data_IF_960073366355
#
_entry.id   IF_960073366355
#
_cell.length_a   1.000
_cell.length_b   1.000
_cell.length_c   1.000
_cell.angle_alpha   90.00
_cell.angle_beta   90.00
_cell.angle_gamma   90.00
#
_symmetry.space_group_name_H-M   'P 1'
#
loop_
_entity.id
_entity.type
_entity.pdbx_description
1 polymer ?
#
# COMPACT_ATOMS: atom_id res chain seq x y z
N UNK A 1 9.00 -2.65 -21.93
CA UNK A 1 8.66 -2.92 -20.64
C UNK A 1 9.45 -3.25 -19.35
N UNK A 2 9.31 -3.33 -18.07
CA UNK A 2 11.05 -4.21 -17.09
C UNK A 2 10.08 -5.27 -16.97
N UNK A 3 10.89 -5.81 -16.61
CA UNK A 3 10.30 -7.10 -16.50
C UNK A 3 9.48 -7.79 -15.39
N UNK A 4 9.70 -6.47 -14.06
CA UNK A 4 8.64 -6.72 -13.25
C UNK A 4 7.42 -6.52 -13.80
N UNK A 5 6.96 -5.86 -14.85
CA UNK A 5 5.74 -6.02 -15.45
C UNK A 5 5.14 -6.66 -16.44
N UNK A 6 5.78 -7.28 -16.57
CA UNK A 6 5.63 -8.64 -18.07
C UNK A 6 4.87 -9.89 -16.52
N UNK A 7 5.59 -10.09 -15.43
CA UNK A 7 5.00 -10.33 -14.33
C UNK A 7 4.03 -10.14 -13.95
N UNK A 8 3.72 -9.23 -13.77
CA UNK A 8 1.98 -8.51 -13.21
C UNK A 8 0.92 -9.08 -14.17
N UNK A 9 1.51 -8.41 -15.68
CA UNK A 9 0.45 -9.03 -16.79
C UNK A 9 0.41 -10.57 -17.00
N UNK A 10 1.19 -10.86 -16.94
CA UNK A 10 1.03 -12.59 -16.81
C UNK A 10 0.18 -13.08 -15.47
N UNK A 11 0.31 -12.28 -14.40
CA UNK A 11 -0.12 -12.90 -12.87
C UNK A 11 -1.75 -12.12 -13.77
N UNK A 12 -2.32 -11.00 -13.88
CA UNK A 12 -3.52 -10.49 -13.92
C UNK A 12 -4.08 -11.44 -14.94
N UNK A 13 -3.66 -12.45 -16.16
CA UNK A 13 -4.29 -12.71 -16.87
C UNK A 13 -4.99 -13.71 -17.24
N UNK A 14 -4.58 -14.31 -16.12
CA UNK A 14 -5.79 -15.52 -15.31
C UNK A 14 -6.86 -15.45 -14.65
N UNK A 15 -7.97 -15.52 -14.84
CA UNK A 15 -9.41 -14.90 -14.38
C UNK A 15 -9.07 -15.70 -12.53
N UNK A 16 -8.74 -16.65 -12.30
CA UNK A 16 -8.52 -17.39 -11.13
C UNK A 16 -7.74 -16.25 -10.01
N UNK A 17 -6.64 -16.03 -10.76
CA UNK A 17 -5.62 -14.98 -9.74
C UNK A 17 -6.08 -13.88 -9.66
N UNK A 18 -7.40 -13.25 -10.41
CA UNK A 18 -7.87 -11.99 -10.38
C UNK A 18 -9.31 -12.45 -8.99
N UNK A 19 -9.75 -13.64 -8.71
CA UNK A 19 -11.01 -13.92 -8.20
C UNK A 19 -9.76 -13.90 -6.75
N UNK A 20 -8.51 -14.48 -6.77
CA UNK A 20 -8.05 -14.30 -5.52
C UNK A 20 -7.56 -13.02 -4.60
N UNK A 21 -6.88 -12.77 -5.88
CA UNK A 21 -7.11 -10.86 -5.32
C UNK A 21 -8.41 -10.10 -5.47
N UNK A 22 -9.07 -9.99 -5.46
CA UNK A 22 -10.45 -10.05 -5.08
C UNK A 22 -10.99 -10.05 -3.78
N UNK A 23 -10.85 -11.21 -3.48
CA UNK A 23 -10.99 -11.98 -2.31
C UNK A 23 -9.67 -11.11 -1.22
N UNK A 24 -8.44 -11.34 -1.63
CA UNK A 24 -8.03 -10.37 -0.56
C UNK A 24 -7.96 -8.75 -0.72
N UNK A 25 -8.63 -8.51 -1.75
CA UNK A 25 -8.90 -7.13 -1.28
C UNK A 25 -10.45 -6.60 -0.87
N UNK A 26 -11.31 -7.58 -0.46
CA UNK A 26 -12.95 -7.75 -0.01
C UNK A 26 -12.38 -7.80 1.99
N UNK A 27 -11.11 -8.49 2.18
CA UNK A 27 -10.46 -9.44 3.12
C UNK A 27 -9.16 -9.62 3.31
N UNK A 28 -8.58 -8.85 3.75
CA UNK A 28 -6.95 -8.87 4.11
C UNK A 28 -6.55 -9.98 5.07
N UNK A 29 -5.55 -10.32 4.82
CA UNK A 29 -4.91 -11.37 5.58
C UNK A 29 -5.37 -12.56 6.18
N UNK A 30 -5.89 -13.14 5.05
CA UNK A 30 -6.12 -14.48 4.44
C UNK A 30 -5.69 -16.01 4.71
N UNK A 31 -5.67 -16.80 5.63
CA UNK A 31 -5.15 -18.44 5.55
C UNK A 31 -5.24 -18.61 4.39
N UNK A 32 -4.70 -19.85 3.61
CA UNK A 32 -4.48 -20.77 2.69
C UNK A 32 -6.14 -21.14 2.45
N UNK A 33 -6.61 -22.26 3.54
CA UNK A 33 -7.60 -22.49 4.00
C UNK A 33 -8.92 -21.74 3.37
N UNK A 34 -9.13 -20.20 3.80
CA UNK A 34 -9.86 -19.25 3.72
C UNK A 34 -9.88 -18.58 1.79
N UNK A 35 -8.53 -18.81 1.37
CA UNK A 35 -8.30 -18.77 0.13
C UNK A 35 -8.78 -19.79 -0.88
N UNK A 36 -8.74 -21.06 -0.48
CA UNK A 36 -9.29 -22.27 -1.06
C UNK A 36 -10.64 -22.18 -1.24
N UNK A 37 -11.47 -21.75 -0.32
CA UNK A 37 -12.98 -21.99 -0.09
C UNK A 37 -13.27 -20.36 -1.03
N UNK A 38 -12.73 -19.63 -1.35
CA UNK A 38 -12.93 -18.77 -2.67
C UNK A 38 -13.11 -19.16 -3.78
N UNK A 39 -12.31 -20.22 -4.12
CA UNK A 39 -11.70 -20.82 -5.42
C UNK A 39 -12.33 -22.57 -5.32
N UNK A 40 -13.46 -22.75 -5.64
CA UNK A 40 -13.81 -24.48 -4.93
C UNK A 40 -13.73 -25.18 -6.17
N UNK A 41 -13.38 -24.74 -7.27
CA UNK A 41 -13.21 -25.45 -8.85
C UNK A 41 -11.81 -25.66 -8.76
N UNK A 42 -10.70 -25.08 -7.63
CA UNK A 42 -9.27 -25.87 -7.85
C UNK A 42 -8.79 -26.39 -6.62
N UNK A 43 -7.81 -27.78 -6.80
CA UNK A 43 -7.61 -28.55 -5.55
C UNK A 43 -6.23 -26.95 -4.72
N UNK A 44 -6.57 -27.29 -3.20
CA UNK A 44 -5.42 -26.88 -2.67
C UNK A 44 -4.06 -26.56 -2.87
N UNK A 45 -3.53 -27.54 -3.78
CA UNK A 45 -2.16 -27.24 -4.97
C UNK A 45 -2.18 -26.34 -6.40
N UNK A 46 -3.64 -26.23 -6.79
CA UNK A 46 -3.89 -25.30 -7.57
C UNK A 46 -3.79 -23.81 -7.01
N UNK A 47 -4.12 -23.87 -6.08
CA UNK A 47 -4.23 -22.61 -5.27
C UNK A 47 -3.19 -22.21 -5.05
N UNK A 48 -2.34 -22.72 -4.25
CA UNK A 48 -0.68 -22.52 -3.74
C UNK A 48 0.01 -22.58 -5.04
N UNK A 49 -0.60 -22.73 -6.93
CA UNK A 49 0.43 -22.58 -7.59
C UNK A 49 -0.06 -21.09 -8.00
N UNK A 50 -1.36 -20.84 -7.93
CA UNK A 50 -1.53 -19.65 -8.49
C UNK A 50 -1.04 -18.25 -7.38
N UNK A 51 -0.98 -18.77 -6.02
CA UNK A 51 -0.35 -17.75 -4.87
C UNK A 51 0.98 -18.13 -5.25
N UNK A 52 1.65 -18.18 -5.67
CA UNK A 52 2.63 -18.38 -6.17
C UNK A 52 3.36 -17.83 -6.94
N UNK A 53 2.49 -17.79 -8.09
CA UNK A 53 2.34 -16.89 -9.24
C UNK A 53 2.30 -15.34 -8.86
N UNK A 54 1.22 -15.08 -8.01
CA UNK A 54 0.81 -13.73 -7.59
C UNK A 54 2.05 -13.36 -6.62
N UNK A 55 2.86 -14.37 -5.75
CA UNK A 55 3.74 -14.19 -4.53
C UNK A 55 5.21 -13.38 -5.47
N UNK A 56 5.46 -13.96 -6.71
CA UNK A 56 6.49 -13.58 -7.33
C UNK A 56 6.00 -12.56 -8.19
N UNK A 57 4.78 -12.38 -8.78
CA UNK A 57 4.89 -10.53 -9.13
C UNK A 57 4.72 -9.30 -8.46
N UNK A 58 4.65 -9.80 -6.93
CA UNK A 58 4.91 -9.07 -5.71
C UNK A 58 3.10 -8.76 -5.58
N UNK A 59 1.96 -9.37 -5.58
CA UNK A 59 1.05 -8.43 -5.88
C UNK A 59 -0.11 -8.92 -4.77
N UNK A 60 0.80 -10.58 -3.95
CA UNK A 60 0.72 -10.98 -2.77
C UNK A 60 1.62 -11.18 -2.21
N UNK A 61 1.42 -10.68 -0.73
CA UNK A 61 2.70 -10.56 0.55
C UNK A 61 2.08 -11.66 1.38
N UNK A 62 3.55 -12.36 2.09
CA UNK A 62 2.88 -13.60 3.04
C UNK A 62 3.80 -13.21 4.02
N UNK A 63 2.45 -13.08 5.45
CA UNK A 63 3.67 -13.15 6.70
C UNK A 63 3.20 -14.34 7.72
N UNK A 64 3.71 -14.78 8.64
CA UNK A 64 3.63 -15.87 9.43
C UNK A 64 2.90 -14.98 10.71
N UNK A 65 1.77 -15.43 11.12
CA UNK A 65 1.47 -15.32 12.62
C UNK A 65 0.98 -16.70 13.42
N UNK A 66 1.71 -16.44 14.31
CA UNK A 66 1.47 -17.57 14.91
C UNK A 66 1.93 -19.03 14.47
N UNK A 67 0.96 -20.21 14.18
CA UNK A 67 1.35 -21.15 13.21
C UNK A 67 0.82 -21.32 11.97
N UNK A 68 0.08 -20.14 11.62
CA UNK A 68 -0.68 -19.82 9.81
C UNK A 68 0.05 -19.08 9.09
N UNK A 69 -0.04 -18.97 7.78
CA UNK A 69 0.42 -18.27 6.81
C UNK A 69 -0.61 -17.65 6.04
N UNK A 70 -0.36 -15.94 6.26
CA UNK A 70 -1.57 -15.20 6.31
C UNK A 70 -0.91 -14.48 4.87
N UNK A 71 -1.83 -14.08 3.89
CA UNK A 71 -1.36 -13.51 2.37
C UNK A 71 -2.57 -12.38 2.44
N UNK A 72 -1.84 -11.86 2.15
CA UNK A 72 -2.11 -9.96 2.11
C UNK A 72 -1.92 -9.57 0.53
N UNK A 73 -3.07 -8.72 0.26
CA UNK A 73 -2.87 -8.10 -1.27
C UNK A 73 -1.88 -6.80 -1.05
N UNK A 74 -0.29 -6.68 -1.99
CA UNK A 74 -0.30 -5.88 -2.22
C UNK A 74 -0.41 -5.43 -3.46
N UNK A 75 -1.24 -3.73 -3.08
CA UNK A 75 -1.70 -3.00 -4.45
C UNK A 75 -0.85 -2.45 -5.31
N UNK A 76 0.57 -1.83 -4.65
CA UNK A 76 1.60 -1.14 -5.20
C UNK A 76 2.10 -1.79 -6.73
N UNK A 77 2.28 -3.05 -7.04
CA UNK A 77 2.46 -3.31 -8.31
C UNK A 77 1.39 -2.88 -9.59
N UNK A 78 0.04 -3.11 -8.95
CA UNK A 78 -1.20 -2.92 -9.86
C UNK A 78 -0.99 -1.16 -10.43
N UNK A 79 -0.64 -0.01 -8.85
CA UNK A 79 -0.61 0.88 -8.72
C UNK A 79 0.54 1.92 -9.80
N UNK A 80 2.44 1.14 -9.81
CA UNK A 80 2.94 1.22 -10.61
C UNK A 80 2.75 1.46 -12.05
N UNK A 81 1.76 0.16 -12.64
CA UNK A 81 1.26 -0.07 -14.24
C UNK A 81 0.33 0.67 -14.27
N UNK A 82 -0.77 1.17 -13.44
CA UNK A 82 -1.75 1.93 -13.90
C UNK A 82 -0.96 3.79 -14.32
N UNK A 83 0.26 4.06 -13.23
CA UNK A 83 0.69 5.38 -13.49
C UNK A 83 1.43 5.34 -14.84
N UNK A 84 2.63 3.93 -14.74
CA UNK A 84 3.52 3.76 -16.18
C UNK A 84 2.99 3.87 -17.30
N UNK A 85 1.92 3.15 -17.67
CA UNK A 85 1.24 2.34 -18.85
C UNK A 85 -0.25 2.96 -18.78
N UNK A 86 -0.87 2.60 -18.28
CA UNK A 86 -2.71 2.59 -18.87
C UNK A 86 -2.64 4.45 -18.34
N UNK A 87 -1.97 5.19 -17.77
CA UNK A 87 -1.85 6.54 -18.13
C UNK A 87 -1.84 7.38 -19.12
N UNK A 88 -1.20 7.06 -20.24
CA UNK A 88 -1.03 6.95 -21.60
C UNK A 88 -1.91 7.45 -22.22
N UNK A 89 -2.83 6.42 -22.05
CA UNK A 89 -3.57 5.95 -22.76
C UNK A 89 -4.84 6.40 -22.04
N UNK A 90 -5.42 7.16 -21.26
CA UNK A 90 -6.22 7.99 -20.58
C UNK A 90 -6.93 8.59 -21.17
N UNK A 91 -7.01 8.86 -22.48
CA UNK A 91 -7.84 9.80 -22.93
C UNK A 91 -9.24 9.93 -22.75
N UNK A 92 -9.51 11.69 -22.22
CA UNK A 92 -10.84 11.92 -21.50
C UNK A 92 -11.85 11.51 -22.43
N UNK A 93 -11.98 11.51 -23.88
CA UNK A 93 -13.00 11.23 -24.86
C UNK A 93 -13.13 9.84 -24.82
N UNK A 94 -12.30 8.83 -24.33
CA UNK A 94 -12.86 7.30 -24.12
C UNK A 94 -13.18 7.41 -22.62
N UNK A 95 -13.73 7.30 -22.10
CA UNK A 95 -13.99 7.65 -20.56
C UNK A 95 -15.50 8.15 -20.81
N UNK A 96 -15.61 9.84 -21.67
CA UNK A 96 -17.09 9.69 -21.46
C UNK A 96 -17.68 8.72 -22.25
N UNK A 97 -17.30 8.14 -23.38
CA UNK A 97 -17.58 6.88 -24.28
C UNK A 97 -18.20 5.91 -22.73
N UNK A 98 -17.31 5.51 -22.19
CA UNK A 98 -18.10 4.53 -21.36
C UNK A 98 -18.22 4.73 -20.58
N UNK A 99 -18.60 5.91 -19.75
CA UNK A 99 -19.45 6.60 -19.06
C UNK A 99 -21.18 6.44 -19.59
N UNK A 100 -20.75 6.57 -21.00
CA UNK A 100 -22.18 6.74 -21.96
C UNK A 100 -23.13 5.23 -22.44
N UNK A 101 -21.58 4.21 -22.15
CA UNK A 101 -22.10 3.38 -22.50
C UNK A 101 -22.54 2.64 -21.13
N UNK A 102 -22.08 3.12 -19.94
CA UNK A 102 -22.51 2.18 -18.81
C UNK A 102 -23.81 2.89 -18.29
N UNK A 103 -24.10 4.01 -18.60
CA UNK A 103 -25.35 4.18 -18.63
C UNK A 103 -26.53 4.10 -19.55
N UNK A 104 -26.27 3.59 -20.58
CA UNK A 104 -27.13 3.10 -21.78
C UNK A 104 -27.26 1.65 -21.94
N UNK A 105 -26.46 0.55 -20.74
CA UNK A 105 -26.27 -0.96 -20.52
C UNK A 105 -27.07 -0.81 -19.26
N UNK A 106 -27.16 0.20 -18.47
CA UNK A 106 -27.92 -0.10 -16.82
C UNK A 106 -27.11 -0.71 -16.23
N UNK A 107 -25.51 -0.53 -16.28
CA UNK A 107 -25.19 -0.90 -15.18
C UNK A 107 -24.15 -0.20 -13.77
N UNK A 108 -25.78 -0.25 -12.92
CA UNK A 108 -24.77 0.59 -12.17
C UNK A 108 -23.44 -0.08 -11.44
N UNK A 109 -22.37 0.79 -11.55
CA UNK A 109 -21.12 0.44 -10.83
C UNK A 109 -21.64 0.80 -9.25
N UNK A 110 -22.26 0.26 -8.65
CA UNK A 110 -22.84 -0.18 -7.74
C UNK A 110 -20.83 -0.25 -6.36
N UNK A 111 -20.84 1.35 -6.15
CA UNK A 111 -19.79 1.55 -4.89
C UNK A 111 -20.07 -0.07 -4.25
N UNK A 112 -18.65 -0.55 -3.98
CA UNK A 112 -18.96 -1.61 -3.18
C UNK A 112 -18.21 -0.95 -1.40
N UNK A 113 -19.52 -0.32 -1.16
CA UNK A 113 -19.27 -0.26 0.81
C UNK A 113 -18.92 -1.90 1.20
N UNK A 114 -17.97 -2.02 0.98
CA UNK A 114 -17.56 -3.51 2.34
C UNK A 114 -17.17 -3.02 3.12
N UNK A 115 -17.84 -2.97 4.06
CA UNK A 115 -17.71 -2.89 5.93
C UNK A 115 -16.65 -4.28 6.04
N UNK A 116 -15.49 -4.71 5.99
CA UNK A 116 -14.29 -4.83 6.98
C UNK A 116 -13.28 -4.32 7.09
N UNK A 117 -13.56 -3.98 8.63
CA UNK A 117 -12.38 -2.83 8.91
C UNK A 117 -11.12 -4.32 8.67
N UNK A 118 -10.32 -3.90 8.17
CA UNK A 118 -9.04 -4.99 7.68
C UNK A 118 -7.77 -4.82 8.85
N UNK A 119 -7.98 -5.42 10.14
CA UNK A 119 -6.64 -5.38 11.24
C UNK A 119 -5.51 -4.94 10.62
N UNK A 120 -4.97 -5.18 9.69
CA UNK A 120 -3.86 -5.21 9.31
C UNK A 120 -3.87 -5.31 7.83
N UNK A 121 -2.79 -4.39 7.30
CA UNK A 121 -2.85 -4.13 5.92
C UNK A 121 -1.19 -4.07 5.58
N UNK A 122 -0.84 -4.86 4.57
CA UNK A 122 0.95 -5.26 3.98
C UNK A 122 1.35 -4.79 2.86
N UNK A 123 2.03 -3.79 3.15
CA UNK A 123 2.59 -3.04 1.73
C UNK A 123 4.10 -3.38 1.57
N UNK A 124 4.50 -4.06 0.45
CA UNK A 124 5.39 -4.54 -0.04
C UNK A 124 6.07 -3.38 -1.67
N UNK A 125 7.39 -3.40 -1.88
CA UNK A 125 8.32 -2.61 -3.02
C UNK A 125 9.61 -2.97 -2.96
N UNK A 126 10.16 -2.86 -4.18
CA UNK A 126 11.65 -3.06 -4.48
C UNK A 126 12.25 -1.16 -4.97
N UNK A 127 12.99 -1.09 -4.35
CA UNK A 127 13.37 0.33 -4.59
C UNK A 127 14.89 0.26 -4.96
N UNK A 128 15.31 0.84 -6.45
CA UNK A 128 16.29 1.00 -6.51
C UNK A 128 17.27 1.68 -6.07
N UNK A 129 17.38 1.90 -4.38
CA UNK A 129 18.58 2.48 -3.95
C UNK A 129 19.12 1.89 -2.09
N UNK A 130 20.27 1.90 -1.88
CA UNK A 130 20.77 1.82 -0.63
C UNK A 130 19.37 1.87 0.32
N UNK A 131 19.96 1.26 1.31
CA UNK A 131 18.89 0.97 2.79
C UNK A 131 19.06 2.28 3.15
N UNK A 132 20.25 3.05 3.26
CA UNK A 132 20.16 4.78 3.78
C UNK A 132 19.41 5.00 2.61
N UNK A 133 19.69 5.32 1.43
CA UNK A 133 19.05 6.64 0.92
C UNK A 133 17.46 5.64 1.45
N UNK A 134 16.62 4.87 1.15
CA UNK A 134 15.32 4.43 1.62
C UNK A 134 14.95 4.81 2.99
N UNK A 135 15.87 4.50 3.96
CA UNK A 135 15.73 5.37 5.23
C UNK A 135 15.61 6.70 5.29
N UNK A 136 16.69 7.46 4.73
CA UNK A 136 17.00 8.88 4.75
C UNK A 136 15.28 9.61 3.86
N UNK A 137 14.76 8.78 3.38
CA UNK A 137 13.91 9.36 2.42
C UNK A 137 12.53 9.53 2.97
N UNK A 138 12.44 8.47 4.30
CA UNK A 138 11.24 7.95 5.28
C UNK A 138 11.22 8.85 6.69
N UNK A 139 12.70 9.90 6.47
CA UNK A 139 13.11 10.36 8.36
C UNK A 139 13.43 11.89 8.10
N UNK A 140 13.89 12.10 6.51
CA UNK A 140 13.97 13.40 6.56
C UNK A 140 13.05 14.78 5.92
N UNK A 141 12.89 15.35 6.42
CA UNK A 141 11.37 16.51 6.06
C UNK A 141 11.38 16.60 4.97
N UNK A 142 12.59 17.08 3.99
CA UNK A 142 12.51 17.21 2.89
C UNK A 142 12.25 16.57 1.97
N UNK A 143 12.73 15.54 2.13
CA UNK A 143 12.45 14.03 1.34
C UNK A 143 10.58 13.61 1.57
N UNK A 144 10.41 13.58 2.68
CA UNK A 144 8.89 13.39 2.98
C UNK A 144 8.09 14.14 2.61
N UNK A 145 8.52 15.19 2.66
CA UNK A 145 7.07 16.80 1.70
C UNK A 145 7.05 15.88 0.20
N UNK A 146 7.90 15.36 -0.33
CA UNK A 146 7.99 15.05 -2.01
C UNK A 146 6.99 13.91 -2.11
N UNK A 147 6.80 12.82 -0.80
CA UNK A 147 5.78 11.65 -1.73
C UNK A 147 4.91 11.66 -0.65
N UNK A 148 4.77 12.26 0.72
CA UNK A 148 3.42 12.24 1.11
C UNK A 148 2.75 13.69 1.69
N UNK A 149 2.52 13.92 0.20
CA UNK A 149 1.15 15.13 0.22
C UNK A 149 1.78 16.44 1.00
N UNK A 150 3.18 16.56 0.58
CA UNK A 150 3.82 17.45 1.22
C UNK A 150 4.11 18.40 2.72
N UNK A 151 3.52 16.94 3.50
CA UNK A 151 3.61 17.22 4.69
C UNK A 151 4.83 17.63 5.41
N UNK A 152 5.41 18.13 6.30
CA UNK A 152 6.62 18.51 7.23
C UNK A 152 6.11 18.05 8.27
N UNK A 153 7.63 16.85 8.52
CA UNK A 153 7.48 15.87 9.81
C UNK A 153 8.40 16.68 10.73
N UNK A 154 8.47 16.49 11.67
CA UNK A 154 9.29 16.85 13.04
C UNK A 154 9.30 16.13 14.23
N UNK A 155 10.29 15.13 14.25
CA UNK A 155 10.54 14.15 15.36
C UNK A 155 12.58 14.54 15.78
N UNK A 156 12.54 13.89 16.80
CA UNK A 156 14.27 13.55 17.28
C UNK A 156 14.37 11.99 16.81
N UNK A 157 13.14 11.67 16.33
CA UNK A 157 13.60 9.81 15.99
C UNK A 157 14.22 9.17 17.43
N UNK A 158 13.78 9.15 18.96
CA UNK A 158 13.99 8.67 19.97
C UNK A 158 12.86 8.09 20.04
N UNK A 159 13.07 6.72 20.95
CA UNK A 159 11.89 6.03 21.23
C UNK A 159 10.94 6.86 22.21
N UNK A 160 9.31 7.33 21.83
CA UNK A 160 8.76 7.91 23.00
C UNK A 160 9.03 9.56 22.58
N UNK A 161 9.71 9.70 21.73
CA UNK A 161 9.10 11.41 21.05
C UNK A 161 8.08 10.84 19.82
N UNK A 162 7.21 12.03 20.04
CA UNK A 162 6.67 12.85 18.98
C UNK A 162 7.17 12.77 17.34
N UNK A 163 6.54 12.15 16.60
CA UNK A 163 6.51 12.07 15.27
C UNK A 163 5.60 13.01 14.83
N UNK A 164 5.67 14.14 14.67
CA UNK A 164 4.34 15.58 14.32
C UNK A 164 4.81 15.45 12.83
N UNK A 165 3.39 15.37 12.16
CA UNK A 165 3.32 15.96 10.64
C UNK A 165 2.22 16.59 10.43
N UNK A 166 2.62 18.30 9.83
CA UNK A 166 1.96 19.67 10.05
C UNK A 166 1.64 19.37 8.50
N UNK A 167 0.32 20.36 7.84
CA UNK A 167 0.18 20.40 6.57
C UNK A 167 1.70 21.70 6.07
N UNK A 168 1.43 21.36 4.33
CA UNK A 168 2.53 22.08 3.76
C UNK A 168 2.44 23.74 3.83
N UNK A 169 1.83 24.80 4.31
CA UNK A 169 1.79 25.64 5.16
C UNK A 169 2.08 25.54 6.74
N UNK A 170 2.12 24.71 7.24
CA UNK A 170 2.40 24.61 8.45
C UNK A 170 1.16 25.02 9.18
N UNK A 171 0.49 25.21 9.10
CA UNK A 171 -0.86 25.75 10.20
C UNK A 171 -1.90 25.11 10.78
N UNK A 172 -1.74 23.57 9.97
CA UNK A 172 -2.74 22.92 10.73
C UNK A 172 -1.47 21.09 11.07
N UNK A 173 -2.06 20.30 12.32
CA UNK A 173 -1.49 19.64 12.46
C UNK A 173 -2.02 18.28 11.81
N UNK A 174 -1.49 16.83 11.13
CA UNK A 174 -2.19 16.32 10.81
C UNK A 174 -1.75 14.32 11.00
N UNK A 175 -1.01 14.58 11.97
CA UNK A 175 -0.54 13.67 12.71
C UNK A 175 0.19 14.03 14.10
N UNK A 176 0.09 13.50 15.13
CA UNK A 176 0.86 13.64 16.40
C UNK A 176 1.37 12.21 16.90
N UNK A 177 1.61 11.82 16.07
CA UNK A 177 2.08 10.62 16.12
C UNK A 177 3.64 9.79 17.31
N UNK A 178 3.76 8.56 17.55
CA UNK A 178 4.43 8.71 18.92
C UNK A 178 5.61 7.42 18.48
N UNK A 179 6.68 7.41 18.50
CA UNK A 179 8.16 6.55 17.90
C UNK A 179 8.18 5.54 19.38
N UNK A 180 7.87 3.91 18.54
CA UNK A 180 7.45 2.87 19.55
C UNK A 180 9.09 2.09 19.42
N UNK A 181 9.61 1.82 17.99
CA UNK A 181 10.91 1.93 17.94
C UNK A 181 11.63 2.93 16.68
N UNK A 182 12.88 2.64 16.75
CA UNK A 182 13.74 3.26 15.79
C UNK A 182 15.23 2.90 15.83
N UNK A 183 15.30 1.61 14.83
CA UNK A 183 16.62 1.25 14.37
C UNK A 183 17.46 1.34 12.96
N UNK A 184 17.98 2.41 12.98
CA UNK A 184 18.28 2.77 11.78
C UNK A 184 19.19 2.32 10.78
N UNK A 185 19.82 1.99 9.48
CA UNK A 185 18.93 2.10 8.77
C UNK A 185 17.41 0.94 8.91
N UNK A 186 16.84 0.05 9.55
CA UNK A 186 16.48 -1.08 9.08
C UNK A 186 15.06 -0.87 9.37
N UNK A 187 14.42 -0.16 10.66
CA UNK A 187 13.29 -0.54 10.86
C UNK A 187 12.75 0.67 11.59
N UNK A 188 11.79 1.17 11.37
CA UNK A 188 11.00 2.14 12.21
C UNK A 188 9.48 2.15 12.71
N UNK A 189 8.89 2.15 13.92
CA UNK A 189 7.92 1.72 14.22
C UNK A 189 7.16 3.15 14.96
N UNK A 190 5.79 3.78 14.79
CA UNK A 190 5.66 4.77 15.36
C UNK A 190 4.08 4.11 15.43
N UNK A 191 3.14 5.28 16.38
CA UNK A 191 1.80 5.09 16.03
C UNK A 191 1.33 6.07 15.06
N UNK A 192 -0.42 6.36 14.86
CA UNK A 192 -0.99 6.93 13.85
C UNK A 192 -2.19 7.10 14.37
N UNK A 193 -2.44 8.71 13.95
CA UNK A 193 -3.86 9.01 14.16
C UNK A 193 -4.22 10.35 13.06
N UNK A 194 -4.84 10.33 12.78
CA UNK A 194 -5.33 10.98 11.32
C UNK A 194 -5.98 12.45 12.06
N UNK A 195 -5.45 13.22 12.21
CA UNK A 195 -5.91 14.73 13.12
C UNK A 195 -6.45 15.42 11.93
N UNK A 196 -6.57 15.32 10.64
CA UNK A 196 -6.84 16.19 9.73
C UNK A 196 -8.36 15.81 9.43
N UNK A 197 -8.57 14.70 9.92
CA UNK A 197 -10.35 14.31 9.90
C UNK A 197 -10.72 13.86 11.30
N UNK A 198 -12.13 15.10 12.04
CA UNK A 198 -12.15 15.28 13.23
C UNK A 198 -13.07 13.82 13.67
N UNK A 199 -13.60 12.73 12.85
CA UNK A 199 -14.17 11.56 12.79
C UNK A 199 -13.06 10.79 12.92
N UNK A 200 -11.90 10.46 12.33
CA UNK A 200 -10.85 9.84 12.48
C UNK A 200 -10.10 10.25 13.63
N UNK A 201 -10.01 11.22 13.77
CA UNK A 201 -8.77 11.77 15.54
C UNK A 201 -9.56 11.30 16.28
N UNK A 202 -10.78 10.60 16.99
CA UNK A 202 -11.29 10.65 17.97
C UNK A 202 -10.77 8.72 18.12
N UNK A 203 -10.79 8.26 17.27
CA UNK A 203 -10.22 6.63 17.23
C UNK A 203 -8.78 6.26 18.03
N UNK A 204 -8.85 5.02 18.21
CA UNK A 204 -7.79 4.28 18.73
C UNK A 204 -6.48 4.44 17.75
N UNK A 205 -5.41 4.90 18.45
CA UNK A 205 -4.19 5.16 17.74
C UNK A 205 -3.94 3.82 17.06
N UNK A 206 -3.45 4.02 15.76
CA UNK A 206 -3.08 2.62 15.34
C UNK A 206 -1.78 2.64 14.88
N UNK A 207 -0.58 1.46 14.27
CA UNK A 207 0.57 1.58 13.93
C UNK A 207 1.23 1.21 12.87
N UNK A 208 2.21 2.18 12.45
CA UNK A 208 2.86 1.63 11.37
C UNK A 208 4.39 1.33 11.55
N UNK A 209 4.51 0.59 10.90
CA UNK A 209 5.95 -0.06 10.77
C UNK A 209 6.76 -0.29 9.11
N UNK A 210 7.99 0.29 8.90
CA UNK A 210 8.37 0.28 8.02
C UNK A 210 9.71 -0.59 8.36
N UNK A 211 9.60 -1.55 7.18
CA UNK A 211 11.15 -2.54 7.54
C UNK A 211 11.46 -2.14 6.17
N UNK A 212 12.99 -2.05 5.92
CA UNK A 212 13.81 -1.87 5.39
C UNK A 212 15.02 -2.87 5.03
N UNK A 213 14.83 -3.69 3.80
CA UNK A 213 16.09 -4.86 3.68
C UNK A 213 17.25 -5.03 2.66
N UNK A 214 17.89 -4.86 2.35
CA UNK A 214 18.79 -5.04 1.53
C UNK A 214 19.39 -5.82 0.73
N UNK A 215 19.37 -5.54 -0.31
CA UNK A 215 19.52 -6.42 -1.56
C UNK A 215 20.50 -6.89 -2.22
N UNK A 216 20.93 -7.02 -3.01
CA UNK A 216 21.78 -7.23 -3.98
C UNK A 216 22.19 -5.81 -5.01
N UNK A 217 23.20 -5.42 -5.54
CA UNK A 217 23.00 -4.44 -6.66
C UNK A 217 21.79 -2.84 -6.52
N UNK A 218 22.39 -2.59 -4.86
CA UNK A 218 21.54 -1.33 -4.88
C UNK A 218 19.93 -1.46 -4.79
N UNK A 219 20.11 -2.67 -4.25
CA UNK A 219 18.51 -3.11 -4.38
C UNK A 219 17.68 -2.46 -3.47
N UNK A 220 16.24 -2.08 -2.61
CA UNK A 220 16.41 -2.66 -1.32
C UNK A 220 14.86 -3.22 -1.36
N UNK A 221 14.47 -3.71 -0.39
CA UNK A 221 12.90 -4.11 -0.28
C UNK A 221 12.08 -3.14 1.23
N UNK A 222 11.77 -2.75 0.87
CA UNK A 222 10.67 -2.12 2.08
C UNK A 222 9.16 -2.84 2.21
N UNK A 223 8.86 -2.94 3.19
CA UNK A 223 7.84 -3.78 3.75
C UNK A 223 7.37 -2.36 4.48
N UNK A 224 5.60 -1.82 4.62
CA UNK A 224 5.14 -1.23 5.35
C UNK A 224 3.59 -1.91 5.47
N UNK A 225 3.81 -2.25 6.91
CA UNK A 225 2.89 -2.78 7.86
C UNK A 225 2.05 -1.57 8.62
N UNK A 226 0.59 -1.57 8.32
CA UNK A 226 -0.49 -0.74 8.85
C UNK A 226 -1.40 -1.87 9.62
N UNK A 227 -1.12 -1.90 10.85
CA UNK A 227 -1.95 -2.62 11.80
C UNK A 227 -2.34 -2.23 13.20
N UNK A 228 -3.07 -2.48 14.05
CA UNK A 228 -4.01 -2.40 14.92
C UNK A 228 -5.47 -1.43 14.21
N UNK A 229 -5.84 -1.81 13.44
CA UNK A 229 -7.06 -1.02 12.66
C UNK A 229 -8.09 -1.78 12.63
N UNK A 230 -8.49 -3.02 14.08
CA UNK A 230 -9.25 -3.09 14.20
C UNK A 230 -10.51 -2.50 15.45
N UNK A 231 -9.93 -1.06 15.99
CA UNK A 231 -11.10 -0.36 16.39
C UNK A 231 -11.12 0.85 15.64
N UNK A 232 -10.51 1.09 14.66
CA UNK A 232 -10.52 2.23 14.09
C UNK A 232 -10.66 2.19 12.31
N UNK A 233 -11.88 1.70 12.33
CA UNK A 233 -12.76 1.32 10.94
C UNK A 233 -12.46 2.79 9.77
N UNK A 234 -12.90 4.01 10.10
CA UNK A 234 -12.83 5.16 9.32
C UNK A 234 -11.09 4.52 8.90
N UNK A 235 -10.36 5.01 9.79
CA UNK A 235 -8.95 4.95 9.28
C UNK A 235 -8.80 3.88 8.59
N UNK A 236 -9.45 2.31 8.85
CA UNK A 236 -8.92 1.41 8.29
C UNK A 236 -9.41 1.17 6.65
N UNK A 237 -10.47 2.53 6.28
CA UNK A 237 -11.29 2.49 4.94
C UNK A 237 -10.18 3.15 3.87
N UNK A 238 -9.53 4.39 5.15
CA UNK A 238 -8.60 5.11 4.71
C UNK A 238 -7.28 5.19 3.83
N UNK A 239 -6.74 3.96 4.55
CA UNK A 239 -5.44 3.32 4.30
C UNK A 239 -4.80 2.99 2.76
N UNK A 240 -5.84 2.77 2.42
CA UNK A 240 -5.71 2.62 0.21
C UNK A 240 -4.95 3.86 0.10
N UNK A 241 -4.61 4.84 0.70
CA UNK A 241 -3.94 6.21 0.39
C UNK A 241 -2.28 5.49 0.09
N UNK A 242 -2.22 4.97 1.33
CA UNK A 242 -0.64 3.92 0.98
C UNK A 242 0.05 3.69 -0.39
N UNK A 243 -0.78 3.12 -1.33
CA UNK A 243 -0.42 2.28 -2.23
C UNK A 243 0.39 3.74 -3.44
N UNK A 244 -0.47 4.99 -3.45
CA UNK A 244 -0.02 6.07 -3.91
C UNK A 244 1.63 6.76 -3.46
N UNK A 245 1.23 6.83 -2.21
CA UNK A 245 2.58 7.12 -1.10
C UNK A 245 3.64 6.66 -1.41
N UNK A 246 3.63 4.80 -1.64
CA UNK A 246 4.64 4.23 -1.56
C UNK A 246 5.39 4.18 -3.05
N UNK A 247 4.17 4.30 -4.07
CA UNK A 247 4.66 4.39 -5.43
C UNK A 247 5.22 6.04 -5.63
N UNK A 248 5.14 6.64 -5.24
CA UNK A 248 5.55 8.28 -4.94
C UNK A 248 7.17 8.38 -4.39
N UNK A 249 7.06 7.11 -2.95
CA UNK A 249 8.25 7.38 -2.48
C UNK A 249 9.12 6.74 -3.07
N UNK A 250 9.06 5.74 -4.11
CA UNK A 250 10.17 4.99 -4.70
C UNK A 250 10.02 5.86 -5.79
N UNK A 251 9.32 6.90 -6.35
CA UNK A 251 9.36 7.39 -7.80
C UNK A 251 10.32 8.88 -7.54
N UNK A 252 10.60 9.16 -6.08
CA UNK A 252 11.21 10.42 -5.67
C UNK A 252 12.51 9.65 -4.90
N UNK A 253 12.61 8.44 -4.38
CA UNK A 253 13.88 7.89 -4.58
C UNK A 253 14.79 7.63 -5.49
N UNK A 254 14.13 7.00 -6.80
CA UNK A 254 15.00 6.59 -7.50
C UNK A 254 15.10 7.64 -8.80
N UNK A 255 14.56 9.02 -8.43
CA UNK A 255 14.52 9.67 -9.57
C UNK A 255 14.71 11.29 -9.40
N UNK A 256 14.77 11.63 -8.01
CA UNK A 256 14.56 12.79 -7.52
C UNK A 256 13.02 13.69 -7.56
N UNK A 257 12.46 13.24 -8.25
CA UNK A 257 10.79 13.65 -8.70
C UNK A 257 9.85 13.26 -8.16
N UNK A 258 8.94 14.03 -7.80
CA UNK A 258 7.67 13.37 -7.45
C UNK A 258 6.65 12.90 -8.73
N UNK A 259 5.65 12.15 -8.42
CA UNK A 259 4.98 11.89 -9.30
C UNK A 259 3.71 12.90 -9.67
N UNK A 260 3.16 13.22 -10.06
CA UNK A 260 2.03 14.15 -10.42
C UNK A 260 1.17 13.85 -9.37
N UNK A 261 0.29 15.36 -9.06
CA UNK A 261 -1.36 14.20 -8.55
C UNK A 261 -2.07 13.96 -9.16
N UNK A 262 -2.89 12.78 -8.47
CA UNK A 262 -3.96 12.27 -8.87
C UNK A 262 -4.99 13.05 -8.97
N UNK A 263 -5.66 13.81 -9.84
CA UNK A 263 -7.35 14.46 -9.79
C UNK A 263 -8.44 12.94 -9.49
#
# INVERSE_FOLDING_TARGET
>A
MSDGDDLVFKALADPTRRVLLDKLFEQDGLTLSELEAAAPALTRFGVMKHLAVLEQAGLVVTRKQGRHKHHYLNAVPIRLLLERWIDKYRDRHVTALLNLKDHLEGTKMTGIESETATATQVYQLYIRASQEEVWAAITRPEIVAKFFHGARVESTYEVGSKLRSVSPDGNDVWGDNTILECDPPRRLVHTWRSLYDPEMAVEPESRVTWEIESHEQQLCRLTLIHDRLDQSPKTAANVKGWSYILSNLKTVVETGKSLPPVE
#
